data_IF_419818483924
#
_entry.id   IF_419818483924
#
_cell.length_a   1.000
_cell.length_b   1.000
_cell.length_c   1.000
_cell.angle_alpha   90.00
_cell.angle_beta   90.00
_cell.angle_gamma   90.00
#
_symmetry.space_group_name_H-M   'P 1'
#
loop_
_entity.id
_entity.type
_entity.pdbx_description
1 polymer ?
#
# COMPACT_ATOMS: atom_id res chain seq x y z
N UNK A 1 8.32 -32.44 -1.30
CA UNK A 1 7.23 -31.77 -0.38
C UNK A 1 6.84 -30.63 -0.93
N UNK A 2 5.59 -30.73 -1.47
CA UNK A 2 4.57 -29.78 -2.19
C UNK A 2 4.74 -28.18 -2.23
N UNK A 3 5.60 -27.40 -2.85
CA UNK A 3 5.14 -25.86 -3.10
C UNK A 3 4.16 -25.47 -3.02
N UNK A 4 2.70 -26.07 -2.11
CA UNK A 4 1.43 -25.79 -2.66
C UNK A 4 1.01 -24.48 -1.08
N UNK A 5 -0.18 -24.01 -1.42
CA UNK A 5 -0.36 -23.12 -0.13
C UNK A 5 0.23 -21.61 0.04
N UNK A 6 0.66 -21.07 -0.54
CA UNK A 6 0.73 -19.41 -0.06
C UNK A 6 0.40 -18.17 -1.48
N UNK A 7 -0.26 -18.58 -2.01
CA UNK A 7 -0.90 -18.30 -3.09
C UNK A 7 -2.71 -18.64 -2.43
N UNK A 8 -3.51 -17.75 -1.52
CA UNK A 8 -4.76 -17.49 -1.78
C UNK A 8 -4.90 -16.46 -0.29
N UNK A 9 -4.00 -15.69 0.38
CA UNK A 9 -4.56 -15.22 1.14
C UNK A 9 -4.78 -13.61 0.71
N UNK A 10 -5.86 -13.29 0.01
CA UNK A 10 -6.53 -11.63 0.05
C UNK A 10 -6.31 -10.62 0.88
N UNK A 11 -5.67 -11.42 2.20
CA UNK A 11 -5.34 -9.79 3.06
C UNK A 11 -3.49 -10.28 3.53
N UNK A 12 -2.87 -10.30 2.59
CA UNK A 12 -1.00 -10.04 2.81
C UNK A 12 -0.88 -9.03 3.09
N UNK A 13 0.12 -8.76 4.30
CA UNK A 13 0.51 -8.07 5.22
C UNK A 13 0.85 -6.96 4.19
N UNK A 14 0.20 -5.61 4.19
CA UNK A 14 1.20 -4.45 3.74
C UNK A 14 2.85 -4.59 3.92
N UNK A 15 3.69 -4.91 3.08
CA UNK A 15 5.39 -4.45 3.51
C UNK A 15 5.82 -3.07 3.61
N UNK A 16 6.97 -3.23 4.44
CA UNK A 16 6.88 -2.14 4.83
C UNK A 16 8.31 -2.41 6.07
N UNK A 17 9.03 -1.08 5.38
CA UNK A 17 10.00 -0.82 5.68
C UNK A 17 10.53 0.51 6.66
N UNK A 18 10.12 0.73 8.38
CA UNK A 18 9.91 1.96 8.52
C UNK A 18 11.16 2.74 8.89
N UNK A 19 12.51 2.08 8.85
CA UNK A 19 14.13 2.45 8.85
C UNK A 19 14.64 3.08 7.67
N UNK A 20 13.90 2.61 7.00
CA UNK A 20 14.42 2.67 5.71
C UNK A 20 13.21 3.76 4.79
N UNK A 21 11.76 3.99 5.33
CA UNK A 21 10.70 4.80 4.89
C UNK A 21 10.45 3.56 3.75
N UNK A 22 9.92 2.99 3.20
CA UNK A 22 9.44 1.53 2.00
C UNK A 22 8.44 1.38 2.42
N UNK A 23 7.36 1.55 1.14
CA UNK A 23 5.97 0.78 1.66
C UNK A 23 6.65 -0.08 0.32
N UNK A 24 6.16 -1.43 0.26
CA UNK A 24 6.58 -2.45 -1.10
C UNK A 24 7.56 -1.93 -1.98
N UNK A 25 8.58 -1.65 -1.38
CA UNK A 25 10.09 -1.38 -2.58
C UNK A 25 10.06 0.60 -2.63
N UNK A 26 8.85 0.82 -2.56
CA UNK A 26 9.02 2.74 -2.82
C UNK A 26 9.06 3.35 -2.21
N UNK A 27 10.60 4.15 -2.20
CA UNK A 27 11.27 4.93 -1.18
C UNK A 27 10.15 6.55 -0.38
N UNK A 28 9.67 6.79 0.40
CA UNK A 28 8.86 8.23 0.82
C UNK A 28 10.22 9.04 1.24
N UNK A 29 9.40 9.81 0.83
CA UNK A 29 10.34 11.54 0.94
C UNK A 29 10.43 11.95 2.30
N UNK A 30 9.44 11.44 3.64
CA UNK A 30 9.47 11.62 4.60
C UNK A 30 8.59 10.76 5.48
N UNK A 31 9.31 10.92 6.53
CA UNK A 31 8.18 10.13 7.87
C UNK A 31 6.93 10.55 7.94
N UNK A 32 6.79 11.51 7.73
CA UNK A 32 5.31 12.07 7.49
C UNK A 32 4.09 11.40 6.67
N UNK A 33 5.11 10.91 5.33
CA UNK A 33 4.35 10.95 3.78
C UNK A 33 4.27 9.32 4.16
N UNK A 34 5.67 8.75 4.88
CA UNK A 34 5.16 7.06 4.98
C UNK A 34 4.31 6.89 6.01
N UNK A 35 3.91 7.54 7.12
CA UNK A 35 2.55 7.41 8.18
C UNK A 35 1.58 7.74 7.52
N UNK A 36 1.28 8.65 7.38
CA UNK A 36 -0.43 8.53 6.10
C UNK A 36 -0.58 7.63 5.35
N UNK A 37 0.61 7.35 3.99
CA UNK A 37 0.33 6.38 3.34
C UNK A 37 0.50 4.94 3.80
N UNK A 38 1.07 4.57 4.93
CA UNK A 38 0.91 3.52 5.13
C UNK A 38 -0.90 3.72 5.98
N UNK A 39 -1.17 4.30 6.77
CA UNK A 39 -2.43 4.58 7.17
C UNK A 39 -3.76 4.24 5.45
N UNK A 40 -3.35 5.19 4.62
CA UNK A 40 -4.22 4.86 3.85
C UNK A 40 -4.76 3.77 3.12
N UNK A 41 -3.00 3.35 2.67
CA UNK A 41 -3.28 1.87 2.40
C UNK A 41 -4.15 0.98 3.29
N UNK A 42 -3.53 0.67 4.50
CA UNK A 42 -4.17 -0.24 5.57
C UNK A 42 -5.26 0.08 5.68
N UNK A 43 -5.87 0.80 5.19
CA UNK A 43 -7.37 1.21 5.33
C UNK A 43 -8.38 0.78 4.70
N UNK A 44 -7.73 0.71 3.53
CA UNK A 44 -7.94 0.46 1.98
C UNK A 44 -8.23 -0.85 2.01
N UNK A 45 -7.06 -1.62 2.24
CA UNK A 45 -6.99 -3.22 2.93
C UNK A 45 -8.18 -3.78 3.84
N UNK A 46 -8.36 -2.87 4.98
CA UNK A 46 -9.49 -3.40 5.20
C UNK A 46 -11.21 -3.82 4.66
N UNK A 47 -11.22 -2.94 4.09
CA UNK A 47 -12.40 -2.66 2.78
C UNK A 47 -12.24 -3.63 2.03
N UNK A 48 -11.34 -4.78 1.67
CA UNK A 48 -10.92 -5.54 0.88
C UNK A 48 -9.81 -5.23 -0.20
N UNK A 49 -9.47 -4.24 -0.12
CA UNK A 49 -8.56 -3.83 -1.23
C UNK A 49 -7.27 -4.31 -1.45
N UNK A 50 -6.36 -4.71 -2.58
CA UNK A 50 -5.25 -5.76 -2.69
C UNK A 50 -4.26 -4.44 -3.17
N UNK A 51 -3.34 -3.89 -2.49
CA UNK A 51 -2.39 -2.73 -2.79
C UNK A 51 -1.35 -3.63 -3.39
N UNK A 52 -1.03 -2.74 -4.81
CA UNK A 52 0.16 -3.15 -5.78
C UNK A 52 1.26 -2.42 -5.41
N UNK A 53 2.29 -2.46 -5.88
CA UNK A 53 3.62 -1.33 -6.21
C UNK A 53 3.07 0.17 -6.71
N UNK A 54 2.41 -0.43 -8.27
CA UNK A 54 1.82 0.80 -9.10
C UNK A 54 0.78 2.09 -8.16
N UNK A 55 0.12 1.27 -7.02
CA UNK A 55 -0.81 2.01 -6.24
C UNK A 55 0.05 2.97 -5.25
N UNK A 56 0.87 2.21 -4.65
CA UNK A 56 1.50 3.21 -3.88
C UNK A 56 2.66 3.88 -4.56
N UNK A 57 2.81 3.96 -5.63
CA UNK A 57 3.70 5.02 -6.65
C UNK A 57 2.77 6.05 -6.97
N UNK A 58 1.44 5.52 -7.09
CA UNK A 58 0.46 6.98 -7.79
C UNK A 58 -0.06 7.93 -6.17
N UNK A 59 -0.19 6.88 -5.28
CA UNK A 59 -0.64 7.90 -3.84
C UNK A 59 0.71 8.48 -3.59
N UNK A 60 1.88 8.32 -3.84
CA UNK A 60 3.40 9.45 -3.42
C UNK A 60 2.72 10.27 -4.32
N UNK A 61 2.47 10.08 -5.77
CA UNK A 61 2.79 11.35 -6.98
C UNK A 61 1.80 12.35 -6.73
N UNK A 62 0.56 11.56 -6.01
CA UNK A 62 -0.81 12.27 -5.85
C UNK A 62 -0.72 12.67 -4.42
N UNK A 63 0.41 12.61 -3.42
CA UNK A 63 0.06 13.09 -2.05
C UNK A 63 0.36 14.63 -1.88
N UNK A 64 -1.01 15.18 -1.18
CA UNK A 64 -1.71 16.01 -1.49
C UNK A 64 -2.91 16.25 -1.70
N UNK A 65 -3.55 15.01 -2.90
CA UNK A 65 -4.55 15.05 -3.50
C UNK A 65 -5.25 13.62 -3.18
N UNK A 66 -4.93 12.93 -2.23
CA UNK A 66 -5.25 11.50 -1.67
C UNK A 66 -6.64 11.39 -2.11
N UNK A 67 -7.07 10.58 -3.06
CA UNK A 67 -8.17 10.05 -3.45
C UNK A 67 -8.77 9.43 -2.68
N UNK A 68 -10.81 9.54 -2.34
CA UNK A 68 -10.97 8.09 -1.54
C UNK A 68 -10.65 6.92 -2.16
N UNK A 69 -11.58 5.89 -1.15
CA UNK A 69 -10.86 4.12 -1.67
C UNK A 69 -11.79 3.50 -2.55
N UNK A 70 -12.61 4.83 -3.38
CA UNK A 70 -13.65 4.84 -4.44
C UNK A 70 -13.39 4.87 -5.58
N UNK A 71 -12.46 6.05 -5.88
CA UNK A 71 -11.82 6.29 -6.47
C UNK A 71 -10.43 5.66 -7.17
N UNK A 72 -9.87 4.68 -6.32
CA UNK A 72 -8.35 4.21 -6.42
C UNK A 72 -9.14 2.69 -6.64
N UNK A 73 -10.16 2.04 -6.40
CA UNK A 73 -10.95 1.15 -7.56
C UNK A 73 -11.75 1.42 -8.71
N UNK A 74 -11.52 2.36 -9.37
CA UNK A 74 -12.25 2.84 -10.94
C UNK A 74 -10.58 3.30 -11.63
N UNK A 75 -9.78 2.90 -11.20
CA UNK A 75 -8.24 3.38 -11.98
C UNK A 75 -7.48 2.69 -12.56
#
# INVERSE_FOLDING_TARGET
MDKKDKQNNPYRPLERDPQQLTIMGVTMPSKTVYDELVFAITNQMYSGYVPTVADVQHLLKHYGELPSAQEILKW
#
